data_IF_948971803994
#
_entry.id   IF_948971803994
#
_cell.length_a   1.000
_cell.length_b   1.000
_cell.length_c   1.000
_cell.angle_alpha   90.00
_cell.angle_beta   90.00
_cell.angle_gamma   90.00
#
_symmetry.space_group_name_H-M   'P 1'
#
loop_
_entity.id
_entity.type
_entity.pdbx_description
1 polymer ?
#
# COMPACT_ATOMS: atom_id res chain seq x y z
N UNK A 1 15.99 -19.46 11.54
CA UNK A 1 14.77 -18.57 10.44
C UNK A 1 13.49 -19.32 9.85
N UNK A 2 12.38 -19.03 10.57
CA UNK A 2 11.28 -19.78 9.92
C UNK A 2 11.27 -19.05 8.72
N UNK A 3 10.76 -20.02 7.48
CA UNK A 3 10.68 -19.77 6.08
C UNK A 3 9.43 -18.64 6.34
N UNK A 4 9.35 -17.16 5.96
CA UNK A 4 8.17 -16.69 5.55
C UNK A 4 7.14 -17.14 4.37
N UNK A 5 6.16 -17.68 4.45
CA UNK A 5 5.15 -17.78 3.71
C UNK A 5 5.17 -16.98 2.21
N UNK A 6 4.86 -17.34 1.43
CA UNK A 6 4.97 -16.44 0.38
C UNK A 6 3.41 -16.48 -0.10
N UNK A 7 2.78 -15.24 0.35
CA UNK A 7 1.11 -15.65 0.16
C UNK A 7 1.02 -14.75 -1.25
N UNK A 8 1.46 -13.94 -2.23
CA UNK A 8 1.61 -13.20 -3.31
C UNK A 8 2.77 -13.60 -4.02
N UNK A 9 2.47 -14.70 -5.41
CA UNK A 9 3.56 -14.46 -6.72
C UNK A 9 2.94 -13.92 -8.01
N UNK A 10 3.56 -13.06 -8.33
CA UNK A 10 3.68 -12.81 -10.28
C UNK A 10 5.18 -13.33 -10.77
N UNK A 11 4.49 -14.23 -11.87
CA UNK A 11 5.69 -14.23 -12.79
C UNK A 11 5.40 -13.94 -14.26
N UNK A 12 6.59 -13.03 -14.81
CA UNK A 12 6.77 -12.42 -15.96
C UNK A 12 5.70 -12.03 -16.34
N UNK A 13 4.33 -11.02 -15.56
CA UNK A 13 2.96 -10.08 -15.40
C UNK A 13 3.38 -9.26 -16.32
N UNK A 14 2.38 -9.41 -17.65
CA UNK A 14 2.24 -8.72 -18.96
C UNK A 14 0.60 -7.71 -18.76
N UNK A 15 0.27 -6.53 -18.68
CA UNK A 15 -1.38 -6.16 -18.34
C UNK A 15 -1.12 -5.21 -19.96
N UNK A 16 -2.20 -5.15 -20.68
CA UNK A 16 -2.41 -4.20 -21.64
C UNK A 16 -4.00 -3.51 -21.24
N UNK A 17 -4.09 -2.57 -21.91
CA UNK A 17 -5.05 -1.91 -22.17
C UNK A 17 -5.29 -1.22 -23.63
N UNK A 18 -6.53 -2.63 -24.23
CA UNK A 18 -6.47 -2.16 -25.93
C UNK A 18 -4.99 -2.54 -26.06
N UNK A 19 -4.00 -2.03 -27.44
CA UNK A 19 -3.38 -1.87 -27.95
C UNK A 19 -1.75 -1.84 -27.08
N UNK A 20 -1.95 -0.85 -25.84
CA UNK A 20 -1.02 -0.31 -25.24
C UNK A 20 -0.45 -1.31 -23.79
N UNK A 21 0.91 -1.72 -23.58
CA UNK A 21 1.07 -2.60 -22.55
C UNK A 21 1.30 -0.88 -21.27
N UNK A 22 0.45 -1.38 -20.25
CA UNK A 22 0.45 -0.80 -18.78
C UNK A 22 1.65 -1.51 -17.85
N UNK A 23 1.80 -2.15 -18.37
CA UNK A 23 2.99 -3.66 -17.52
C UNK A 23 3.58 -4.27 -17.96
N UNK A 24 4.57 -3.92 -17.87
CA UNK A 24 5.95 -5.08 -18.73
C UNK A 24 6.43 -5.84 -17.73
N UNK A 25 5.87 -7.56 -17.91
CA UNK A 25 7.32 -8.31 -17.54
C UNK A 25 7.68 -8.44 -15.71
N UNK A 26 6.13 -8.26 -15.45
CA UNK A 26 6.05 -7.75 -14.22
C UNK A 26 6.53 -9.50 -13.08
N UNK A 27 7.65 -9.37 -12.35
CA UNK A 27 7.93 -10.34 -11.42
C UNK A 27 7.69 -9.23 -9.77
N UNK A 28 6.98 -10.21 -9.03
CA UNK A 28 6.87 -9.83 -7.42
C UNK A 28 6.27 -10.73 -6.55
N UNK A 29 7.14 -10.86 -5.25
CA UNK A 29 6.60 -12.14 -4.26
C UNK A 29 6.01 -11.10 -3.23
N UNK A 30 5.17 -11.52 -2.61
CA UNK A 30 4.68 -10.53 -1.31
C UNK A 30 4.20 -11.70 -0.17
N UNK A 31 4.98 -11.45 0.71
CA UNK A 31 5.25 -12.88 2.15
C UNK A 31 4.01 -12.72 3.17
N UNK A 32 3.54 -13.37 4.47
CA UNK A 32 2.44 -13.28 5.47
C UNK A 32 3.26 -12.33 5.93
N UNK A 33 2.59 -11.44 6.91
CA UNK A 33 2.81 -10.55 7.89
C UNK A 33 4.03 -9.28 7.21
N UNK A 34 3.67 -9.09 5.70
CA UNK A 34 4.75 -8.14 5.18
C UNK A 34 3.74 -6.98 4.44
N UNK A 35 4.58 -5.99 4.64
CA UNK A 35 3.69 -4.26 3.38
C UNK A 35 4.57 -4.13 2.65
N UNK A 36 4.18 -4.67 1.30
CA UNK A 36 4.98 -4.20 0.05
C UNK A 36 4.56 -3.00 -0.33
N UNK A 37 5.80 -1.83 -0.81
CA UNK A 37 5.29 -0.26 -0.92
C UNK A 37 5.58 -0.61 -2.44
N UNK A 38 4.59 -0.30 -3.29
CA UNK A 38 4.56 -0.12 -4.85
C UNK A 38 4.60 1.22 -4.65
N UNK A 39 5.85 1.82 -5.25
CA UNK A 39 6.25 3.15 -5.10
C UNK A 39 6.04 3.64 -6.77
N UNK A 40 5.80 4.86 -7.34
CA UNK A 40 6.20 5.39 -8.67
C UNK A 40 5.25 6.38 -8.55
N UNK A 41 5.30 7.24 -10.35
CA UNK A 41 4.81 8.45 -10.61
C UNK A 41 3.12 7.66 -10.96
N UNK A 42 2.46 9.06 -10.79
CA UNK A 42 0.86 8.54 -11.41
C UNK A 42 1.01 7.91 -13.07
N UNK A 43 0.04 7.03 -13.04
CA UNK A 43 0.05 6.27 -14.58
C UNK A 43 1.29 5.11 -15.00
N UNK A 44 2.08 4.68 -14.06
CA UNK A 44 3.24 3.90 -14.20
C UNK A 44 3.28 2.56 -13.87
N UNK A 45 1.46 2.17 -13.94
CA UNK A 45 0.71 0.70 -13.78
C UNK A 45 0.89 0.39 -11.94
N UNK A 46 0.54 1.05 -11.13
CA UNK A 46 0.78 0.48 -9.83
C UNK A 46 -0.80 0.19 -9.38
N UNK A 47 -1.93 0.84 -10.05
CA UNK A 47 -3.46 0.68 -10.28
C UNK A 47 -3.83 -0.65 -10.90
N UNK A 48 -3.07 -0.26 -12.30
CA UNK A 48 -3.56 -1.57 -12.82
C UNK A 48 -2.60 -2.98 -12.40
N UNK A 49 -1.98 -2.73 -11.92
CA UNK A 49 -1.22 -4.13 -11.15
C UNK A 49 -1.74 -4.88 -9.96
N UNK A 50 -2.92 -3.80 -9.01
CA UNK A 50 -3.74 -4.19 -7.92
C UNK A 50 -4.88 -4.53 -8.74
N UNK A 51 -5.34 -4.18 -9.60
CA UNK A 51 -6.52 -4.60 -10.64
C UNK A 51 -6.00 -6.08 -11.30
N UNK A 52 -5.12 -6.33 -11.83
CA UNK A 52 -4.72 -7.41 -12.33
C UNK A 52 -4.52 -8.34 -10.89
N UNK A 53 -4.12 -7.98 -10.09
CA UNK A 53 -3.94 -9.15 -8.75
C UNK A 53 -5.46 -9.13 -8.14
N UNK A 54 -5.95 -8.52 -8.09
CA UNK A 54 -7.87 -8.74 -7.92
C UNK A 54 -8.87 -9.35 -8.82
N UNK A 55 -7.93 -9.47 -9.76
CA UNK A 55 -8.83 -10.79 -10.65
C UNK A 55 -9.65 -9.65 -11.58
N UNK A 56 -9.45 -8.60 -11.45
CA UNK A 56 -10.08 -7.70 -12.26
C UNK A 56 -9.72 -6.70 -13.99
N UNK A 57 -8.48 -7.48 -14.09
CA UNK A 57 -7.78 -7.06 -15.32
C UNK A 57 -7.16 -8.27 -15.56
N UNK A 58 -7.36 -8.48 -17.11
CA UNK A 58 -6.99 -10.10 -17.91
C UNK A 58 -5.62 -10.05 -17.83
N UNK A 59 -5.29 -10.65 -17.59
CA UNK A 59 -3.83 -11.12 -18.09
C UNK A 59 -3.12 -11.25 -19.39
N UNK A 60 -2.23 -10.70 -20.15
CA UNK A 60 -2.09 -10.63 -21.22
C UNK A 60 -0.89 -11.79 -21.24
N UNK A 61 0.38 -11.73 -20.63
CA UNK A 61 1.15 -12.76 -20.04
C UNK A 61 1.42 -13.22 -18.78
N UNK A 62 2.15 -14.24 -18.79
CA UNK A 62 2.44 -14.64 -17.18
C UNK A 62 1.06 -15.11 -16.44
N UNK A 63 1.39 -15.29 -14.83
CA UNK A 63 0.38 -15.85 -13.70
C UNK A 63 0.50 -15.16 -12.23
N UNK A 64 -0.37 -15.17 -12.08
CA UNK A 64 -0.58 -14.92 -10.72
C UNK A 64 -1.13 -15.57 -9.83
N UNK A 65 -0.47 -16.15 -8.41
CA UNK A 65 -0.81 -17.09 -7.46
C UNK A 65 -1.16 -16.44 -6.01
N UNK A 66 -2.14 -16.49 -5.69
CA UNK A 66 -2.15 -16.40 -4.28
C UNK A 66 -2.55 -17.50 -3.99
N UNK A 67 -1.31 -17.91 -2.41
CA UNK A 67 -1.31 -19.14 -1.85
C UNK A 67 -1.71 -20.43 -2.58
N UNK A 68 -0.35 -20.37 -3.68
CA UNK A 68 -0.60 -21.34 -4.63
C UNK A 68 -1.81 -21.40 -5.51
N UNK A 69 -2.82 -20.62 -5.26
CA UNK A 69 -3.87 -21.18 -6.26
C UNK A 69 -4.29 -20.05 -7.21
N UNK A 70 -4.50 -20.11 -8.53
CA UNK A 70 -4.08 -19.96 -10.18
C UNK A 70 -5.42 -18.79 -9.49
N UNK A 71 -5.12 -17.52 -9.90
CA UNK A 71 -6.00 -16.62 -10.07
C UNK A 71 -7.15 -17.14 -11.52
N UNK A 72 -6.88 -17.86 -12.77
CA UNK A 72 -7.64 -18.14 -13.50
C UNK A 72 -8.23 -19.65 -13.60
N UNK A 73 -7.49 -20.15 -12.46
CA UNK A 73 -8.23 -21.78 -12.32
C UNK A 73 -9.33 -21.63 -11.30
N UNK A 74 -9.24 -21.13 -10.34
CA UNK A 74 -10.03 -20.74 -8.97
C UNK A 74 -10.43 -19.40 -8.70
N UNK A 75 -11.13 -18.91 -9.89
CA UNK A 75 -11.42 -17.23 -9.25
C UNK A 75 -12.55 -16.79 -8.19
N UNK A 76 -13.38 -17.75 -7.36
CA UNK A 76 -13.97 -17.69 -6.70
C UNK A 76 -12.64 -17.76 -5.31
N UNK A 77 -12.46 -18.68 -5.06
CA UNK A 77 -11.95 -19.39 -4.23
C UNK A 77 -10.35 -18.07 -4.04
N UNK A 78 -10.01 -17.79 -4.95
CA UNK A 78 -8.86 -16.61 -5.18
C UNK A 78 -9.55 -15.48 -4.35
N UNK A 79 -10.65 -14.90 -5.00
CA UNK A 79 -10.76 -13.38 -5.12
C UNK A 79 -10.98 -13.39 -2.89
N UNK A 80 -12.27 -14.47 -2.93
CA UNK A 80 -12.30 -14.61 -1.29
C UNK A 80 -11.26 -14.70 -0.24
N UNK A 81 -10.00 -14.54 -0.88
CA UNK A 81 -8.80 -14.37 -0.30
C UNK A 81 -8.24 -12.60 -0.09
N UNK A 82 -8.83 -11.36 -1.01
CA UNK A 82 -8.32 -10.85 -1.11
C UNK A 82 -9.10 -9.56 -0.91
N UNK A 83 -8.87 -8.45 0.08
CA UNK A 83 -9.53 -7.18 0.48
C UNK A 83 -8.74 -6.31 -0.46
N UNK A 84 -9.79 -6.00 -1.25
CA UNK A 84 -9.37 -4.47 -2.11
C UNK A 84 -9.81 -3.16 -1.64
N UNK A 85 -9.01 -2.09 -1.34
CA UNK A 85 -9.43 -1.15 -0.93
C UNK A 85 -9.30 -0.51 -2.75
N UNK A 86 -10.20 0.30 -3.04
CA UNK A 86 -9.80 0.97 -4.33
C UNK A 86 -9.51 2.60 -3.86
N UNK A 87 -9.39 3.71 -5.33
CA UNK A 87 -8.89 5.03 -4.96
C UNK A 87 -10.19 5.62 -4.42
N UNK A 88 -10.80 5.01 -5.16
CA UNK A 88 -12.43 5.83 -4.79
C UNK A 88 -13.20 4.74 -3.85
N UNK A 89 -14.27 5.59 -3.09
CA UNK A 89 -15.20 5.33 -1.79
C UNK A 89 -15.91 3.73 -2.36
N UNK A 90 -15.95 2.73 -1.68
CA UNK A 90 -16.59 1.45 -2.11
C UNK A 90 -17.63 0.93 -1.29
N UNK A 91 -18.60 1.81 -0.94
CA UNK A 91 -19.39 1.84 0.24
C UNK A 91 -20.37 2.83 -0.13
N UNK A 92 -21.45 2.32 0.58
CA UNK A 92 -22.95 2.95 0.33
C UNK A 92 -23.16 4.04 1.84
N UNK A 93 -22.82 5.22 1.09
CA UNK A 93 -22.68 6.53 1.71
C UNK A 93 -23.82 7.09 2.78
N UNK A 94 -25.09 6.50 2.45
CA UNK A 94 -26.53 7.15 2.51
C UNK A 94 -26.54 5.90 4.07
N UNK A 95 -26.21 4.86 4.20
CA UNK A 95 -25.56 3.99 5.44
C UNK A 95 -24.71 4.18 5.82
N UNK A 96 -24.98 3.56 7.43
CA UNK A 96 -24.20 3.65 8.84
C UNK A 96 -23.16 2.72 8.02
N UNK A 97 -21.88 2.79 9.04
CA UNK A 97 -21.06 1.85 9.10
C UNK A 97 -21.31 0.62 9.40
N UNK A 98 -22.11 0.30 10.76
CA UNK A 98 -22.70 -0.66 10.69
C UNK A 98 -23.46 -1.77 9.55
N UNK A 99 -24.21 -1.06 8.75
CA UNK A 99 -24.97 -1.25 7.60
C UNK A 99 -24.46 -1.61 6.53
N UNK A 100 -23.49 -0.58 6.44
CA UNK A 100 -22.19 -1.11 5.25
C UNK A 100 -21.34 -2.64 5.40
N UNK A 101 -21.12 -2.72 6.60
CA UNK A 101 -20.29 -3.79 7.31
C UNK A 101 -21.21 -5.03 7.36
N UNK A 102 -22.18 -4.59 7.68
CA UNK A 102 -23.51 -5.84 7.59
C UNK A 102 -23.77 -6.35 6.13
N UNK A 103 -23.56 -5.54 5.21
CA UNK A 103 -24.02 -5.70 3.75
C UNK A 103 -22.60 -6.65 3.01
N UNK A 104 -21.66 -6.01 3.81
CA UNK A 104 -20.32 -6.74 3.15
C UNK A 104 -20.26 -8.20 3.72
N UNK A 105 -20.27 -8.01 4.80
CA UNK A 105 -19.98 -9.07 5.81
C UNK A 105 -21.10 -10.39 5.32
N UNK A 106 -22.58 -10.44 5.06
CA UNK A 106 -23.12 -11.07 4.43
C UNK A 106 -23.11 -11.53 3.26
N UNK A 107 -22.14 -10.94 2.04
CA UNK A 107 -21.73 -11.15 0.73
C UNK A 107 -20.90 -12.01 1.10
N UNK A 108 -19.79 -11.94 2.20
CA UNK A 108 -18.61 -13.56 2.65
C UNK A 108 -19.47 -14.43 3.60
N UNK A 109 -21.04 -14.47 3.80
CA UNK A 109 -21.22 -15.79 4.19
C UNK A 109 -21.60 -15.77 5.92
N UNK A 110 -21.03 -14.45 6.53
CA UNK A 110 -21.35 -14.23 7.85
C UNK A 110 -21.92 -13.74 8.46
N UNK A 111 -23.31 -14.50 9.07
CA UNK A 111 -24.43 -14.35 9.56
C UNK A 111 -24.63 -14.41 11.10
N UNK A 112 -25.45 -14.47 11.88
CA UNK A 112 -25.88 -14.17 13.38
C UNK A 112 -24.65 -13.31 14.11
N UNK A 113 -24.83 -14.17 15.46
CA UNK A 113 -23.92 -13.27 16.19
C UNK A 113 -22.36 -13.26 15.60
N UNK A 114 -21.58 -14.20 14.97
CA UNK A 114 -20.99 -13.58 14.25
C UNK A 114 -20.43 -12.48 13.24
N UNK A 115 -21.44 -12.18 12.62
CA UNK A 115 -21.84 -10.80 11.95
C UNK A 115 -21.63 -9.89 12.79
N UNK A 116 -21.87 -9.73 14.00
CA UNK A 116 -21.84 -8.44 14.97
C UNK A 116 -20.66 -8.45 15.72
N UNK A 117 -20.17 -9.48 16.17
CA UNK A 117 -19.16 -9.36 16.67
C UNK A 117 -18.11 -8.91 15.67
N UNK A 118 -18.01 -9.74 14.49
CA UNK A 118 -16.83 -8.73 13.74
C UNK A 118 -17.40 -7.70 12.95
N UNK A 119 -18.41 -7.06 12.92
CA UNK A 119 -18.43 -5.70 12.81
C UNK A 119 -17.94 -5.04 13.92
N UNK A 120 -18.02 -5.46 15.41
CA UNK A 120 -17.51 -4.66 16.41
C UNK A 120 -16.04 -4.45 16.23
N UNK A 121 -15.17 -5.81 15.94
CA UNK A 121 -14.01 -5.95 15.82
C UNK A 121 -13.54 -4.67 14.60
N UNK A 122 -14.07 -4.77 13.51
CA UNK A 122 -13.65 -3.79 12.79
C UNK A 122 -13.62 -2.91 12.66
N UNK A 123 -14.74 -2.48 13.37
CA UNK A 123 -14.96 -0.73 13.75
C UNK A 123 -14.29 -0.49 14.48
N UNK A 124 -13.66 -1.58 15.91
CA UNK A 124 -12.31 -0.87 16.70
C UNK A 124 -11.08 -0.97 16.13
N UNK A 125 -10.98 -1.45 15.39
CA UNK A 125 -9.41 -1.99 14.37
C UNK A 125 -9.76 -0.06 13.25
N UNK A 126 -10.50 0.32 12.78
CA UNK A 126 -10.43 1.28 12.16
C UNK A 126 -11.17 2.30 13.09
N UNK A 127 -11.25 2.71 14.27
CA UNK A 127 -11.51 3.94 15.14
C UNK A 127 -12.75 4.17 14.73
N UNK A 128 -13.92 3.74 13.95
CA UNK A 128 -15.40 4.09 14.26
C UNK A 128 -16.29 3.42 15.32
N UNK A 129 -15.60 2.89 16.40
CA UNK A 129 -17.15 2.48 17.25
C UNK A 129 -18.07 3.08 17.81
N UNK A 130 -17.87 4.90 17.47
CA UNK A 130 -17.94 5.79 18.78
C UNK A 130 -19.36 6.12 17.05
N UNK A 131 -19.47 5.62 16.00
CA UNK A 131 -20.01 6.13 15.22
C UNK A 131 -20.81 5.21 14.23
N UNK A 132 -20.43 4.32 14.85
CA UNK A 132 -21.52 2.72 14.00
C UNK A 132 -22.92 2.88 13.78
N UNK A 133 -23.32 3.63 14.06
CA UNK A 133 -25.22 4.21 13.62
C UNK A 133 -25.14 5.54 13.08
N UNK A 134 -23.78 6.33 12.62
CA UNK A 134 -24.30 7.09 11.92
C UNK A 134 -24.29 7.16 10.62
N UNK A 135 -25.35 7.74 9.69
CA UNK A 135 -25.13 7.81 8.48
C UNK A 135 -23.64 8.26 7.57
N UNK A 136 -23.06 7.37 6.34
CA UNK A 136 -21.58 7.41 6.38
C UNK A 136 -21.57 8.99 5.31
N UNK A 137 -22.66 9.85 5.01
CA UNK A 137 -22.70 10.44 4.16
C UNK A 137 -22.53 11.84 5.04
N UNK A 138 -22.23 12.07 6.35
CA UNK A 138 -21.75 12.73 7.56
C UNK A 138 -20.40 12.68 7.82
N UNK A 139 -19.65 12.04 7.37
CA UNK A 139 -18.10 11.48 7.41
C UNK A 139 -17.66 12.55 7.21
N UNK A 140 -16.31 12.76 7.67
CA UNK A 140 -14.95 13.50 7.19
C UNK A 140 -14.41 12.38 5.99
N UNK A 141 -13.37 13.14 5.54
CA UNK A 141 -13.00 12.17 4.04
C UNK A 141 -11.73 11.03 4.92
N UNK A 142 -11.51 11.29 6.13
CA UNK A 142 -10.63 10.41 6.40
C UNK A 142 -11.72 9.60 7.66
N UNK A 143 -12.57 9.70 7.78
CA UNK A 143 -13.62 8.45 8.21
C UNK A 143 -13.99 7.77 7.04
N UNK A 144 -14.50 8.19 5.88
CA UNK A 144 -14.88 7.48 5.08
C UNK A 144 -13.76 6.64 4.36
N UNK A 145 -12.56 7.27 3.99
CA UNK A 145 -11.26 6.30 4.37
C UNK A 145 -11.34 5.25 4.93
N UNK A 146 -10.88 5.24 6.15
CA UNK A 146 -11.51 4.21 7.36
C UNK A 146 -12.29 3.49 7.17
N UNK A 147 -13.75 4.08 7.26
CA UNK A 147 -14.52 2.74 6.47
C UNK A 147 -14.72 1.89 5.31
N UNK A 148 -14.24 3.04 3.91
CA UNK A 148 -13.53 1.78 3.16
C UNK A 148 -12.77 1.06 3.09
N UNK A 149 -11.37 1.22 4.25
CA UNK A 149 -10.68 0.01 4.49
C UNK A 149 -11.40 -1.20 5.42
N UNK A 150 -12.63 -0.56 6.15
CA UNK A 150 -13.16 -1.31 7.33
C UNK A 150 -14.22 -2.67 6.36
N UNK A 151 -14.33 -2.11 5.07
CA UNK A 151 -15.70 -3.03 4.45
C UNK A 151 -14.69 -4.21 3.69
N UNK A 152 -13.26 -3.78 3.17
CA UNK A 152 -12.20 -4.64 2.79
C UNK A 152 -11.85 -6.10 3.93
N UNK A 153 -12.22 -5.45 5.06
CA UNK A 153 -11.51 -6.27 6.13
C UNK A 153 -12.62 -7.43 6.95
N UNK A 154 -13.68 -7.31 6.04
CA UNK A 154 -14.85 -7.86 6.84
C UNK A 154 -14.70 -9.35 6.84
N UNK A 155 -13.95 -10.00 5.59
CA UNK A 155 -14.06 -11.51 6.00
C UNK A 155 -12.53 -11.95 5.71
N UNK A 156 -11.97 -11.14 6.71
CA UNK A 156 -10.23 -11.75 7.31
C UNK A 156 -9.46 -11.83 6.04
N UNK A 157 -9.24 -11.31 5.37
CA UNK A 157 -8.24 -11.45 3.93
C UNK A 157 -6.92 -11.84 4.35
N UNK A 158 -6.15 -12.75 3.65
CA UNK A 158 -5.17 -13.06 3.67
C UNK A 158 -3.82 -12.27 3.12
N UNK A 159 -4.54 -11.44 1.73
CA UNK A 159 -3.30 -10.09 0.85
C UNK A 159 -5.14 -9.21 0.91
N UNK A 160 -4.20 -8.02 1.56
CA UNK A 160 -5.09 -6.79 1.49
C UNK A 160 -4.34 -5.71 0.25
N UNK A 161 -5.02 -5.38 -0.46
CA UNK A 161 -4.58 -4.20 -1.46
C UNK A 161 -4.83 -3.30 -1.51
N UNK A 162 -4.44 -2.16 -1.25
CA UNK A 162 -4.80 -0.64 -1.17
C UNK A 162 -4.26 0.18 -1.99
N UNK A 163 -5.30 0.80 -2.89
CA UNK A 163 -5.02 1.59 -4.01
C UNK A 163 -4.67 3.38 -3.30
N UNK A 164 -3.66 3.70 -2.87
CA UNK A 164 -3.23 5.08 -2.56
C UNK A 164 -4.85 5.35 -1.36
N UNK A 165 -4.53 4.82 -0.29
CA UNK A 165 -5.57 4.72 0.49
C UNK A 165 -5.42 6.04 1.59
N UNK A 166 -4.32 6.91 1.80
CA UNK A 166 -4.05 8.32 2.45
C UNK A 166 -4.67 9.63 1.46
N UNK A 167 -4.37 9.57 0.24
CA UNK A 167 -4.29 10.82 -0.18
C UNK A 167 -5.54 11.54 0.23
N UNK A 168 -4.95 12.60 0.46
CA UNK A 168 -6.22 13.63 0.85
C UNK A 168 -6.77 13.64 2.32
N UNK A 169 -6.02 12.77 2.91
CA UNK A 169 -6.08 12.78 4.36
C UNK A 169 -5.01 13.86 5.39
N UNK A 170 -5.60 13.97 6.37
CA UNK A 170 -4.80 14.58 7.62
C UNK A 170 -4.33 14.23 8.32
N UNK A 171 -2.89 14.41 8.76
CA UNK A 171 -2.05 13.25 9.81
C UNK A 171 -2.92 12.50 10.41
N UNK A 172 -3.64 13.04 11.46
CA UNK A 172 -4.19 12.35 12.01
C UNK A 172 -4.97 10.72 11.63
N UNK A 173 -5.64 10.91 10.47
CA UNK A 173 -6.30 10.50 9.71
C UNK A 173 -5.64 9.31 9.18
N UNK A 174 -4.47 9.47 8.48
CA UNK A 174 -3.42 8.87 8.18
C UNK A 174 -2.94 7.91 9.05
N UNK A 175 -2.10 8.48 10.34
CA UNK A 175 -1.62 7.72 11.53
C UNK A 175 -2.94 6.75 11.78
N UNK A 176 -3.95 7.16 11.99
CA UNK A 176 -5.18 5.98 12.03
C UNK A 176 -4.91 4.66 11.17
N UNK A 177 -5.23 5.07 10.00
CA UNK A 177 -4.63 3.91 9.01
C UNK A 177 -3.42 3.00 9.08
N UNK A 178 -2.43 3.90 8.77
CA UNK A 178 -1.52 2.95 9.31
C UNK A 178 -1.28 1.94 10.85
N UNK A 179 -1.70 2.93 11.66
CA UNK A 179 -2.44 1.89 13.00
C UNK A 179 -3.06 0.35 12.83
N UNK A 180 -3.87 0.95 11.78
CA UNK A 180 -4.56 -0.21 11.57
C UNK A 180 -3.84 -1.41 10.71
N UNK A 181 -2.91 -1.08 9.18
CA UNK A 181 -2.21 -1.69 9.09
C UNK A 181 -1.12 -2.42 9.14
N UNK A 182 -0.14 -1.63 10.48
CA UNK A 182 0.84 -2.29 11.47
C UNK A 182 -0.07 -3.37 12.17
N UNK A 183 -1.41 -3.31 12.60
CA UNK A 183 -1.75 -4.67 13.51
C UNK A 183 -2.46 -5.81 12.27
N UNK A 184 -2.84 -5.46 11.36
CA UNK A 184 -3.44 -6.58 10.41
C UNK A 184 -1.84 -7.32 9.66
N UNK A 185 -0.69 -6.46 9.19
CA UNK A 185 0.87 -7.08 9.58
C UNK A 185 1.03 -8.21 10.14
N UNK A 186 0.66 -8.07 11.82
CA UNK A 186 1.90 -8.61 12.96
C UNK A 186 0.53 -9.64 13.04
N UNK A 187 -0.64 -9.52 12.56
CA UNK A 187 -2.09 -10.27 12.81
C UNK A 187 -1.46 -11.88 11.44
N UNK A 188 -0.39 -11.50 10.33
CA UNK A 188 -0.13 -12.27 9.26
C UNK A 188 -0.92 -11.82 8.40
N UNK A 189 -1.18 -10.93 8.07
CA UNK A 189 -1.92 -10.27 6.80
C UNK A 189 -1.03 -9.59 5.50
N UNK A 190 -1.01 -10.18 4.57
CA UNK A 190 0.11 -9.78 3.64
C UNK A 190 -0.54 -8.73 3.11
N UNK A 191 0.16 -7.32 2.67
CA UNK A 191 -0.36 -6.06 1.96
C UNK A 191 0.58 -5.54 0.96
N UNK A 192 -0.01 -5.11 0.21
CA UNK A 192 0.33 -4.23 -1.31
C UNK A 192 -0.13 -2.79 -1.41
N UNK A 193 0.44 -1.94 -0.71
CA UNK A 193 0.62 -0.81 -1.00
C UNK A 193 0.55 0.01 -1.51
N UNK A 194 -0.53 0.53 -2.59
CA UNK A 194 0.44 2.04 -3.47
C UNK A 194 1.00 3.63 -3.17
N UNK A 195 1.52 4.00 -3.30
CA UNK A 195 1.76 5.08 -3.17
C UNK A 195 2.86 5.84 -4.19
N UNK A 196 2.47 7.39 -3.87
CA UNK A 196 3.71 8.05 -5.09
C UNK A 196 4.90 8.87 -3.86
N UNK A 197 4.19 8.93 -2.49
CA UNK A 197 4.69 9.48 -1.38
C UNK A 197 5.43 8.71 -0.56
N UNK A 198 6.96 9.02 -0.82
CA UNK A 198 8.30 8.47 -0.31
C UNK A 198 8.29 7.81 1.41
N UNK A 199 7.79 9.26 1.98
CA UNK A 199 7.28 8.93 3.35
C UNK A 199 6.50 7.77 3.95
N UNK A 200 5.74 7.89 3.41
CA UNK A 200 4.49 6.04 3.59
C UNK A 200 5.35 5.52 3.17
N UNK A 201 5.93 5.22 2.57
CA UNK A 201 6.66 3.89 2.22
C UNK A 201 7.89 3.40 3.45
N UNK A 202 8.66 4.72 3.51
CA UNK A 202 9.48 4.53 4.84
C UNK A 202 9.01 4.40 6.04
N UNK A 203 7.58 4.65 6.25
CA UNK A 203 6.80 4.39 7.53
C UNK A 203 6.40 3.35 7.98
N UNK A 204 5.90 2.81 6.84
CA UNK A 204 5.21 1.38 7.22
C UNK A 204 5.72 -0.14 6.09
N UNK A 205 6.35 0.48 5.22
CA UNK A 205 6.76 -0.61 4.23
C UNK A 205 7.85 -1.56 4.71
N UNK A 206 7.81 -2.73 4.73
CA UNK A 206 8.91 -3.79 4.88
C UNK A 206 10.04 -4.02 3.77
N UNK A 207 9.47 -4.02 2.49
CA UNK A 207 9.88 -3.96 0.63
C UNK A 207 9.30 -2.92 0.19
N UNK A 208 9.97 -2.94 -1.00
CA UNK A 208 9.87 -1.97 -1.69
C UNK A 208 9.75 -2.23 -3.14
N UNK A 209 9.16 -1.83 -4.20
CA UNK A 209 8.77 -2.05 -5.59
C UNK A 209 8.36 -0.61 -6.23
N UNK A 210 10.03 -0.11 -6.95
CA UNK A 210 9.62 1.16 -7.82
C UNK A 210 9.31 0.82 -9.13
N UNK A 211 8.19 1.66 -9.13
CA UNK A 211 7.91 1.71 -11.00
C UNK A 211 7.98 2.59 -11.71
N UNK A 212 8.36 2.70 -13.23
CA UNK A 212 7.79 3.78 -13.73
C UNK A 212 7.83 2.95 -15.32
N UNK A 213 6.67 3.74 -15.72
CA UNK A 213 6.94 3.67 -17.45
C UNK A 213 6.41 2.01 -17.31
N UNK A 214 5.93 1.74 -16.90
CA UNK A 214 5.03 -0.07 -16.65
C UNK A 214 6.40 -0.92 -16.62
N UNK A 215 7.61 -0.79 -15.64
CA UNK A 215 8.45 -1.89 -16.00
C UNK A 215 8.67 -1.78 -14.51
N UNK A 216 9.14 -2.69 -13.38
CA UNK A 216 9.87 -2.46 -12.14
C UNK A 216 11.50 -2.27 -12.28
N UNK A 217 11.38 -0.96 -11.97
CA UNK A 217 13.00 -0.53 -11.62
C UNK A 217 13.74 -1.22 -10.46
N UNK A 218 13.37 -1.24 -9.15
CA UNK A 218 13.87 -1.59 -8.09
C UNK A 218 12.88 -3.06 -7.44
N UNK A 219 13.59 -3.94 -6.92
CA UNK A 219 12.65 -4.30 -5.86
C UNK A 219 13.18 -4.89 -4.86
N UNK A 220 13.42 -4.56 -3.04
CA UNK A 220 14.11 -5.18 -2.36
C UNK A 220 13.59 -4.67 -1.03
N UNK A 221 14.30 -5.09 0.17
CA UNK A 221 14.08 -4.52 1.58
C UNK A 221 14.29 -2.26 1.31
N UNK A 222 13.77 -1.97 2.44
CA UNK A 222 13.98 -0.70 2.31
C UNK A 222 15.22 0.29 2.91
N UNK A 223 16.05 -0.70 3.48
CA UNK A 223 17.37 -0.85 3.09
C UNK A 223 18.51 -0.59 1.82
N UNK A 224 17.70 -1.80 1.12
CA UNK A 224 18.32 -1.75 -0.08
C UNK A 224 18.08 -0.22 -0.65
N UNK A 225 16.84 -0.34 -1.10
CA UNK A 225 16.01 1.16 -1.60
C UNK A 225 16.83 2.06 -1.45
N UNK A 226 17.16 2.62 0.38
CA UNK A 226 17.61 3.33 0.15
C UNK A 226 19.19 3.59 0.03
N UNK A 227 19.71 2.45 0.29
CA UNK A 227 21.56 2.09 -0.38
C UNK A 227 21.47 2.73 -1.75
N UNK A 228 20.96 2.21 -2.20
CA UNK A 228 20.81 2.15 -4.37
C UNK A 228 20.41 3.58 -5.06
N UNK A 229 19.35 4.26 -4.12
CA UNK A 229 19.22 5.89 -4.18
C UNK A 229 20.35 6.87 -3.96
N UNK A 230 21.20 6.47 -2.69
CA UNK A 230 22.20 7.25 -1.98
C UNK A 230 23.26 6.63 -3.24
N UNK A 231 23.83 5.55 -3.90
CA UNK A 231 24.92 5.36 -5.13
C UNK A 231 24.65 6.04 -5.70
N UNK A 232 23.77 6.03 -6.47
CA UNK A 232 23.35 6.61 -8.21
C UNK A 232 23.52 8.03 -7.63
N UNK A 233 22.52 8.94 -6.95
CA UNK A 233 22.79 10.15 -6.36
C UNK A 233 24.39 10.48 -6.34
N UNK A 234 24.97 9.89 -5.61
CA UNK A 234 26.45 10.21 -5.51
C UNK A 234 27.52 10.22 -7.43
N UNK A 235 27.10 9.22 -7.96
CA UNK A 235 27.41 9.51 -9.48
C UNK A 235 26.68 10.21 -10.60
N UNK A 236 26.10 11.10 -10.11
CA UNK A 236 25.73 12.08 -10.91
C UNK A 236 25.73 13.86 -10.24
N UNK A 237 26.37 13.77 -8.75
CA UNK A 237 26.38 14.82 -8.24
C UNK A 237 27.44 15.48 -7.45
N UNK A 238 29.01 15.79 -7.52
CA UNK A 238 30.03 15.51 -7.23
C UNK A 238 29.70 16.14 -5.41
N UNK A 239 28.72 16.82 -5.50
CA UNK A 239 28.51 17.77 -4.15
C UNK A 239 27.04 17.24 -3.03
N UNK A 240 26.58 15.82 -3.17
CA UNK A 240 25.70 15.65 -2.41
C UNK A 240 25.92 15.05 -0.96
N UNK A 241 26.15 16.17 0.11
CA UNK A 241 27.18 15.46 1.49
C UNK A 241 26.40 14.24 1.99
N UNK A 242 27.11 12.86 2.50
CA UNK A 242 25.82 12.07 2.70
C UNK A 242 25.62 12.29 4.52
N UNK A 243 24.39 11.59 4.54
CA UNK A 243 23.88 11.63 5.81
C UNK A 243 24.96 11.33 7.26
N UNK A 244 25.94 10.75 7.41
CA UNK A 244 27.06 10.34 8.17
C UNK A 244 27.89 11.88 8.28
N UNK A 245 27.56 12.41 7.53
CA UNK A 245 28.86 14.21 7.59
C UNK A 245 27.95 14.80 8.57
N UNK A 246 26.41 14.73 8.70
CA UNK A 246 25.66 15.35 9.21
C UNK A 246 25.67 15.69 10.78
N UNK A 247 25.92 14.13 11.08
CA UNK A 247 25.93 13.87 12.53
C UNK A 247 26.77 14.79 13.58
N UNK A 248 27.99 14.68 13.02
CA UNK A 248 28.94 15.50 13.62
C UNK A 248 28.79 17.15 13.91
N UNK A 249 28.46 17.46 12.73
CA UNK A 249 28.10 19.00 13.05
C UNK A 249 26.75 19.57 13.77
N UNK A 250 25.76 18.60 14.14
CA UNK A 250 24.65 18.73 14.86
C UNK A 250 24.46 19.12 16.38
N UNK A 251 26.14 18.79 16.57
CA UNK A 251 25.67 18.92 18.12
C UNK A 251 26.53 19.44 18.77
N UNK A 252 26.86 20.87 18.06
CA UNK A 252 27.10 21.68 18.02
C UNK A 252 26.45 22.93 18.65
N UNK A 253 24.78 22.69 18.16
CA UNK A 253 23.66 24.53 18.35
C UNK A 253 22.59 23.66 19.20
N UNK A 254 22.82 23.67 20.12
CA UNK A 254 20.94 23.42 20.35
C UNK A 254 19.70 24.27 20.58
N UNK A 255 18.48 24.13 19.55
CA UNK A 255 17.47 24.15 20.14
C UNK A 255 16.64 23.32 19.41
N UNK A 256 15.87 22.10 20.08
CA UNK A 256 14.97 21.21 19.94
C UNK A 256 15.03 20.13 18.54
N UNK A 257 15.84 18.83 19.46
CA UNK A 257 16.46 17.82 18.31
C UNK A 257 15.25 17.14 17.38
N UNK A 258 14.01 17.65 17.70
CA UNK A 258 12.61 16.97 17.19
C UNK A 258 12.28 17.90 16.39
N UNK A 259 13.42 19.23 16.19
CA UNK A 259 12.87 20.02 14.75
C UNK A 259 13.67 19.97 13.87
N UNK A 260 15.16 19.66 13.97
CA UNK A 260 15.69 19.46 13.84
C UNK A 260 16.13 17.84 12.64
N UNK A 261 15.68 16.88 13.37
CA UNK A 261 15.15 15.63 12.74
C UNK A 261 13.88 16.06 11.64
N UNK A 262 12.62 16.36 12.09
CA UNK A 262 11.98 16.61 10.92
C UNK A 262 12.51 17.48 9.44
N UNK A 263 13.39 18.74 9.98
CA UNK A 263 14.08 19.23 9.16
C UNK A 263 15.15 18.62 7.90
N UNK A 264 15.94 17.77 8.31
CA UNK A 264 16.74 16.84 8.06
C UNK A 264 15.43 15.44 7.35
N UNK A 265 14.92 14.98 7.82
CA UNK A 265 13.81 14.27 6.75
C UNK A 265 12.83 14.35 5.61
N UNK A 266 12.59 15.76 5.91
CA UNK A 266 12.37 16.87 4.98
C UNK A 266 12.90 17.30 3.42
N UNK A 267 14.73 17.52 4.34
CA UNK A 267 15.49 17.58 2.90
C UNK A 267 15.71 16.06 2.30
N UNK A 268 15.90 15.08 3.02
CA UNK A 268 15.95 13.90 2.87
C UNK A 268 15.41 13.41 1.60
N UNK A 269 14.06 13.49 2.12
CA UNK A 269 12.78 12.67 1.32
C UNK A 269 12.58 14.18 -0.52
N UNK A 270 12.65 15.64 -0.10
CA UNK A 270 12.96 16.35 -1.10
C UNK A 270 14.20 15.80 -2.25
N UNK A 271 15.36 15.79 -1.53
CA UNK A 271 16.08 14.50 -1.99
C UNK A 271 15.47 13.29 -3.18
N UNK A 272 15.23 12.62 -2.54
CA UNK A 272 14.75 11.33 -2.84
C UNK A 272 13.74 11.54 -4.26
N UNK A 273 12.64 12.27 -3.70
CA UNK A 273 11.68 12.84 -4.64
C UNK A 273 12.09 12.97 -6.03
N UNK A 274 12.59 13.75 -5.88
CA UNK A 274 13.51 14.74 -7.29
C UNK A 274 14.36 13.67 -8.28
N UNK A 275 15.00 12.09 -7.34
CA UNK A 275 15.59 11.67 -7.64
C UNK A 275 14.63 11.04 -8.61
N UNK A 276 13.61 10.28 -8.02
CA UNK A 276 12.89 9.23 -8.67
C UNK A 276 11.88 10.06 -9.86
N UNK A 277 11.80 11.03 -9.52
CA UNK A 277 11.09 11.97 -10.78
C UNK A 277 12.43 12.17 -12.12
N UNK A 278 13.68 11.57 -11.77
CA UNK A 278 14.84 12.20 -12.62
C UNK A 278 14.78 10.70 -13.75
N UNK A 279 14.52 9.82 -12.72
CA UNK A 279 14.60 8.40 -13.22
C UNK A 279 13.68 8.07 -13.87
N UNK A 280 11.83 8.58 -13.48
CA UNK A 280 11.25 8.02 -14.46
C UNK A 280 11.25 8.84 -15.84
N UNK A 281 12.18 10.41 -15.99
CA UNK A 281 12.17 10.95 -17.15
C UNK A 281 13.45 10.53 -18.02
N UNK A 282 14.51 9.50 -17.02
CA UNK A 282 15.67 8.89 -18.30
C UNK A 282 15.62 8.10 -19.01
N UNK A 283 13.96 7.17 -18.72
CA UNK A 283 13.75 5.90 -19.70
C UNK A 283 12.74 6.61 -20.58
N UNK A 284 12.41 8.18 -20.79
CA UNK A 284 11.47 7.98 -21.79
C UNK A 284 12.11 8.86 -22.91
N UNK A 285 13.62 8.99 -23.37
CA UNK A 285 14.61 9.34 -24.25
C UNK A 285 15.21 8.10 -24.38
#
# INVERSE_FOLDING_TARGET
MMQQQEILCLKSVTLKYSDAIAVKNLDISVYSGEILGLLGPNGCGKSTTLNAIAGNHALESGCILLDGQSQTQQPLSYRAQIGFVPQELAFYEELSPYSNLSFFGRLYGIQGNKLSQRISEVLSLVKLDDRANMPAIAFSGGMKRRLNLACALMHKPKLLLLDEPTVGLDPPSREAVFSCLDQLRNEGCAIVYTTHYIEEVVRICNRVGFMAQGSMLFHGTLKEFQSHIFTKARGKAPNIRTPNYIYEEALEESHSEQSLLRKKQAEETYSLEKYLLELSEIKAA
#
